data_IF_955790450462
#
_entry.id   IF_955790450462
#
_cell.length_a   1.000
_cell.length_b   1.000
_cell.length_c   1.000
_cell.angle_alpha   90.00
_cell.angle_beta   90.00
_cell.angle_gamma   90.00
#
_symmetry.space_group_name_H-M   'P 1'
#
loop_
_entity.id
_entity.type
_entity.pdbx_description
1 polymer ?
#
# COMPACT_ATOMS: atom_id res chain seq x y z
N UNK A 1 12.41 22.09 -4.41
CA UNK A 1 12.53 21.22 -5.08
C UNK A 1 11.32 19.82 -4.80
N UNK A 2 10.27 19.48 -5.75
CA UNK A 2 9.58 18.46 -5.74
C UNK A 2 9.94 17.05 -4.62
N UNK A 3 10.40 17.30 -3.63
CA UNK A 3 10.51 15.93 -3.11
C UNK A 3 9.53 14.54 -3.08
N UNK A 4 8.27 15.20 -3.93
CA UNK A 4 7.36 14.39 -3.37
C UNK A 4 7.10 13.09 -4.40
N UNK A 5 8.07 12.52 -4.79
CA UNK A 5 7.93 11.32 -5.51
C UNK A 5 8.67 10.12 -5.63
N UNK A 6 9.65 10.83 -4.64
CA UNK A 6 10.77 9.32 -4.22
C UNK A 6 10.29 8.99 -2.78
N UNK A 7 10.01 7.62 -2.78
CA UNK A 7 9.42 6.74 -1.61
C UNK A 7 10.41 5.65 -1.34
N UNK A 8 10.87 5.86 -0.02
CA UNK A 8 12.08 5.30 0.86
C UNK A 8 10.96 4.27 1.59
N UNK A 9 11.65 3.17 1.44
CA UNK A 9 11.00 1.60 2.31
C UNK A 9 11.52 0.72 2.52
N UNK A 10 11.50 -0.19 3.62
CA UNK A 10 12.56 -0.93 4.07
C UNK A 10 10.96 -2.21 4.36
N UNK A 11 11.54 -3.51 4.39
CA UNK A 11 10.93 -4.53 4.87
C UNK A 11 10.66 -4.86 6.39
N UNK A 12 11.30 -4.04 7.16
CA UNK A 12 10.98 -4.08 8.78
C UNK A 12 10.92 -2.80 9.02
N UNK A 13 10.85 -2.40 10.47
CA UNK A 13 10.11 -1.43 11.04
C UNK A 13 11.36 -0.76 11.34
N UNK A 14 12.10 -0.94 11.69
CA UNK A 14 13.20 -0.42 12.52
C UNK A 14 14.47 -0.13 11.20
N UNK A 15 14.53 -0.96 10.07
CA UNK A 15 15.36 -0.47 9.23
C UNK A 15 15.20 0.82 8.03
N UNK A 16 13.21 0.82 8.19
CA UNK A 16 12.83 2.16 7.67
C UNK A 16 12.90 3.03 8.56
N UNK A 17 12.51 3.12 9.44
CA UNK A 17 13.40 4.32 10.28
C UNK A 17 14.74 4.62 10.46
N UNK A 18 15.63 3.79 10.02
CA UNK A 18 16.82 4.63 9.81
C UNK A 18 16.68 5.18 8.70
N UNK A 19 16.55 4.52 7.81
CA UNK A 19 16.55 5.65 6.24
C UNK A 19 15.54 6.34 5.90
N UNK A 20 14.92 6.56 7.00
CA UNK A 20 13.37 7.95 7.13
C UNK A 20 12.75 7.65 6.09
N UNK A 21 12.41 6.21 6.18
CA UNK A 21 11.04 5.50 4.88
C UNK A 21 10.07 5.24 6.21
N UNK A 22 9.53 4.24 5.46
CA UNK A 22 8.02 3.25 5.87
C UNK A 22 8.11 1.97 5.62
N UNK A 23 7.90 1.27 6.12
CA UNK A 23 7.64 -0.48 6.22
C UNK A 23 6.90 -0.33 4.72
N UNK A 24 7.44 -1.32 3.25
CA UNK A 24 6.78 -1.56 1.94
C UNK A 24 5.31 -2.28 2.30
N UNK A 25 5.45 -2.76 3.00
CA UNK A 25 3.20 -3.11 3.72
C UNK A 25 2.23 -2.22 4.18
N UNK A 26 3.37 -1.26 4.48
CA UNK A 26 2.59 0.11 4.91
C UNK A 26 1.98 1.07 4.13
N UNK A 27 3.41 1.39 3.25
CA UNK A 27 3.46 2.20 1.95
C UNK A 27 2.36 2.03 0.88
N UNK A 28 2.81 0.34 0.80
CA UNK A 28 1.92 -0.09 -0.50
C UNK A 28 0.25 -0.11 -0.61
N UNK A 29 -0.12 -0.28 0.60
CA UNK A 29 -1.62 -0.43 1.33
C UNK A 29 -2.05 -2.05 1.73
N UNK A 30 -1.31 -3.20 1.60
CA UNK A 30 -1.60 -4.61 1.30
C UNK A 30 -1.72 -5.10 2.82
N UNK A 31 -1.46 -4.33 3.87
CA UNK A 31 -1.52 -5.40 5.45
C UNK A 31 -0.32 -6.21 5.15
N UNK A 32 -0.49 -7.69 5.63
CA UNK A 32 0.61 -8.68 5.78
C UNK A 32 1.07 -9.30 4.55
N UNK A 33 0.22 -8.46 3.35
CA UNK A 33 0.66 -9.66 1.74
C UNK A 33 0.74 -10.75 1.41
N UNK A 34 0.12 -11.67 2.31
CA UNK A 34 0.02 -12.92 2.25
C UNK A 34 -1.11 -13.48 1.25
N UNK A 35 -1.53 -12.51 0.46
CA UNK A 35 -2.97 -13.39 -0.55
C UNK A 35 -2.00 -13.48 -2.18
N UNK A 36 -2.57 -13.69 -3.05
CA UNK A 36 -2.41 -13.52 -4.43
C UNK A 36 -2.13 -12.39 -4.92
N UNK A 37 -1.69 -11.61 -5.63
CA UNK A 37 -1.73 -10.21 -6.60
C UNK A 37 -3.46 -9.93 -6.67
N UNK A 38 -4.01 -10.60 -7.21
CA UNK A 38 -5.25 -9.93 -7.30
C UNK A 38 -6.11 -9.90 -6.07
N UNK A 39 -5.71 -10.61 -4.78
CA UNK A 39 -6.24 -10.46 -3.83
C UNK A 39 -5.81 -8.87 -3.28
N UNK A 40 -4.59 -8.94 -3.21
CA UNK A 40 -4.22 -7.52 -2.85
C UNK A 40 -4.40 -6.51 -3.35
N UNK A 41 -4.68 -6.47 -4.60
CA UNK A 41 -5.18 -5.24 -5.37
C UNK A 41 -6.75 -5.31 -5.10
N UNK A 42 -7.42 -5.90 -4.93
CA UNK A 42 -8.82 -5.97 -4.37
C UNK A 42 -9.03 -5.14 -2.87
N UNK A 43 -7.96 -5.12 -2.10
CA UNK A 43 -7.68 -4.67 -0.92
C UNK A 43 -7.55 -3.42 -1.34
N UNK A 44 -6.20 -3.01 -2.04
CA UNK A 44 -5.88 -1.43 -2.65
C UNK A 44 -6.77 -0.95 -2.56
N UNK A 45 -7.31 -1.23 -3.63
CA UNK A 45 -8.76 -1.01 -4.17
C UNK A 45 -9.58 -0.50 -3.45
N UNK A 46 -9.83 -1.07 -2.43
CA UNK A 46 -10.89 -0.54 -1.10
C UNK A 46 -12.12 -1.04 -1.39
N UNK A 47 -12.28 -2.09 -2.02
CA UNK A 47 -13.31 -3.22 -2.50
C UNK A 47 -14.38 -3.56 -1.32
N UNK A 48 -15.41 -2.60 -0.86
CA UNK A 48 -16.00 -2.95 -0.06
C UNK A 48 -16.27 -4.11 0.54
N UNK A 49 -16.47 -5.03 -0.50
CA UNK A 49 -16.89 -7.01 -0.49
C UNK A 49 -15.55 -7.63 0.06
N UNK A 50 -14.65 -6.98 -0.51
CA UNK A 50 -13.74 -7.82 0.02
C UNK A 50 -13.09 -7.76 1.25
N UNK A 51 -13.80 -6.26 1.71
CA UNK A 51 -13.97 -5.88 3.25
C UNK A 51 -14.58 -6.51 4.00
N UNK A 52 -15.93 -6.59 3.76
CA UNK A 52 -16.93 -6.97 4.28
C UNK A 52 -16.61 -8.88 4.29
N UNK A 53 -16.30 -9.77 3.19
CA UNK A 53 -15.52 -10.90 3.14
C UNK A 53 -14.57 -11.17 4.64
N UNK A 54 -13.78 -10.25 4.64
CA UNK A 54 -12.71 -10.46 5.52
C UNK A 54 -12.93 -9.65 7.19
N UNK A 55 -14.28 -9.71 7.68
CA UNK A 55 -14.52 -9.39 8.76
C UNK A 55 -14.38 -7.54 8.84
N UNK A 56 -14.11 -6.91 8.07
CA UNK A 56 -14.49 -5.50 7.96
C UNK A 56 -15.62 -5.07 8.48
N UNK A 57 -16.05 -4.01 9.58
CA UNK A 57 -16.98 -3.02 9.68
C UNK A 57 -17.79 -2.96 8.17
N UNK A 58 -19.25 -3.35 7.98
CA UNK A 58 -20.13 -2.81 7.03
C UNK A 58 -20.13 -1.38 6.97
N UNK A 59 -19.28 -0.89 6.35
CA UNK A 59 -20.06 0.30 5.96
C UNK A 59 -21.24 0.70 5.21
N UNK A 60 -21.97 1.69 4.87
CA UNK A 60 -23.01 2.01 4.04
C UNK A 60 -22.28 1.76 2.73
N UNK A 61 -23.35 0.77 1.93
CA UNK A 61 -22.92 0.66 0.43
C UNK A 61 -23.27 2.46 -0.35
N UNK A 62 -22.11 2.80 -0.80
CA UNK A 62 -22.22 3.96 -1.17
C UNK A 62 -22.14 3.82 -2.60
N UNK A 63 -22.92 3.89 -3.65
CA UNK A 63 -23.25 3.04 -4.60
C UNK A 63 -22.78 4.52 -5.94
N UNK A 64 -22.29 5.59 -4.96
CA UNK A 64 -21.13 6.58 -5.87
C UNK A 64 -20.00 6.54 -6.66
N UNK A 65 -19.88 6.48 -7.91
CA UNK A 65 -19.05 6.54 -8.52
C UNK A 65 -17.87 6.95 -8.26
N UNK A 66 -17.09 6.09 -7.69
CA UNK A 66 -15.63 6.53 -7.15
C UNK A 66 -14.78 7.45 -7.82
N UNK A 67 -15.24 8.56 -8.18
CA UNK A 67 -14.36 9.95 -8.54
C UNK A 67 -13.23 9.95 -8.13
N UNK A 68 -13.09 10.07 -6.86
CA UNK A 68 -11.55 9.61 -6.03
C UNK A 68 -11.09 8.48 -5.70
N UNK A 69 -9.67 8.02 -6.85
CA UNK A 69 -8.94 6.89 -6.50
C UNK A 69 -8.23 6.90 -4.59
N UNK A 70 -8.81 5.55 -4.50
CA UNK A 70 -8.36 5.45 -2.91
C UNK A 70 -6.91 5.80 -2.87
N UNK A 71 -6.61 5.89 -1.46
CA UNK A 71 -5.58 7.03 -1.18
C UNK A 71 -3.93 5.86 -1.32
N UNK A 72 -4.12 4.94 -1.12
CA UNK A 72 -3.61 4.06 -1.38
C UNK A 72 -2.68 4.00 -2.50
N UNK A 73 -4.14 3.77 -4.03
CA UNK A 73 -3.66 4.01 -5.13
C UNK A 73 -2.83 5.18 -5.73
N UNK A 74 -3.34 6.05 -4.75
CA UNK A 74 -2.72 7.14 -5.61
C UNK A 74 -1.29 7.26 -5.20
N UNK A 75 -1.11 6.74 -4.28
CA UNK A 75 0.21 6.98 -4.00
C UNK A 75 1.36 6.05 -4.71
N UNK A 76 0.90 4.84 -5.46
CA UNK A 76 1.23 4.61 -6.57
C UNK A 76 1.42 4.86 -7.56
N UNK A 77 0.30 5.78 -7.91
CA UNK A 77 0.14 6.38 -9.68
C UNK A 77 1.08 7.43 -9.04
N UNK A 78 1.58 8.14 -8.21
CA UNK A 78 2.52 9.43 -7.59
C UNK A 78 3.63 9.30 -7.64
N UNK A 79 4.22 7.91 -7.17
CA UNK A 79 5.45 7.47 -7.18
C UNK A 79 6.54 7.36 -8.33
N UNK A 80 6.82 8.13 -8.39
CA UNK A 80 8.66 7.70 -9.74
C UNK A 80 9.54 6.95 -9.13
N UNK A 81 10.06 7.37 -8.24
CA UNK A 81 10.91 6.33 -7.76
C UNK A 81 10.20 5.54 -6.21
N UNK A 82 10.83 3.61 -6.55
CA UNK A 82 10.46 3.43 -5.12
C UNK A 82 11.76 2.87 -4.47
N UNK A 83 12.14 3.27 -3.21
CA UNK A 83 13.71 2.47 -2.77
C UNK A 83 13.35 1.40 -2.24
N UNK A 84 14.01 -0.04 -1.60
CA UNK A 84 13.69 -0.83 -1.02
C UNK A 84 14.91 -1.19 -0.56
N UNK A 85 15.49 -0.77 0.86
CA UNK A 85 16.61 -1.19 1.85
C UNK A 85 16.22 -2.35 1.92
N UNK A 86 17.32 -3.14 2.82
CA UNK A 86 17.22 -4.27 3.42
C UNK A 86 17.01 -5.27 2.52
N UNK A 87 16.92 -5.64 1.29
CA UNK A 87 16.27 -6.47 0.31
C UNK A 87 17.02 -7.58 0.61
N UNK A 88 16.61 -8.89 0.80
CA UNK A 88 17.55 -9.97 0.69
C UNK A 88 17.98 -10.03 0.04
N UNK A 89 19.58 -9.94 -0.62
CA UNK A 89 20.83 -10.58 -1.20
C UNK A 89 20.32 -12.16 -1.28
N UNK A 90 20.32 -12.62 -2.47
CA UNK A 90 20.35 -14.28 -2.31
C UNK A 90 22.10 -14.51 -2.82
N UNK A 91 23.10 -13.06 -2.89
CA UNK A 91 24.72 -13.56 -2.71
C UNK A 91 25.20 -13.19 -1.54
#
# INVERSE_FOLDING_TARGET
MEESQLIVTAPTGMAAMNIGGSTIHSWAGIGLGLGPADKLLKQLLGDHRYKVMNGGAKGPIQDEPRSRLPRGMRRWLECQVLIIDESASPF
#
